data_IF_455842376598
#
_entry.id   IF_455842376598
#
_cell.length_a   1.000
_cell.length_b   1.000
_cell.length_c   1.000
_cell.angle_alpha   90.00
_cell.angle_beta   90.00
_cell.angle_gamma   90.00
#
_symmetry.space_group_name_H-M   'P 1'
#
loop_
_entity.id
_entity.type
_entity.pdbx_description
1 polymer ?
#
# COMPACT_ATOMS: atom_id res chain seq x y z
N UNK A 1 27.36 6.61 -2.41
CA UNK A 1 25.85 6.54 -2.10
C UNK A 1 25.68 7.07 -3.84
N UNK A 2 25.10 6.57 -4.27
CA UNK A 2 24.27 6.41 -5.90
C UNK A 2 23.72 7.01 -5.69
N UNK A 3 22.70 8.07 -6.41
CA UNK A 3 21.66 8.81 -6.78
C UNK A 3 21.06 8.38 -7.68
N UNK A 4 21.74 8.14 -8.73
CA UNK A 4 21.43 7.01 -10.41
C UNK A 4 20.67 5.96 -9.47
N UNK A 5 19.52 5.53 -10.42
CA UNK A 5 19.00 4.15 -10.28
C UNK A 5 19.74 3.29 -11.74
N UNK A 6 19.80 2.12 -11.55
CA UNK A 6 20.57 0.85 -12.01
C UNK A 6 19.72 0.80 -13.39
N UNK A 7 20.60 0.74 -14.48
CA UNK A 7 19.37 0.31 -15.73
C UNK A 7 18.60 -0.69 -15.77
N UNK A 8 18.51 -1.44 -14.92
CA UNK A 8 17.02 -2.42 -14.71
C UNK A 8 16.10 -1.54 -13.94
N UNK A 9 16.31 -0.78 -12.89
CA UNK A 9 15.12 0.21 -12.09
C UNK A 9 14.72 1.39 -13.30
N UNK A 10 15.72 1.42 -13.91
CA UNK A 10 14.85 2.42 -15.30
C UNK A 10 13.88 2.37 -16.30
N UNK A 11 14.34 0.40 -16.42
CA UNK A 11 13.53 -0.32 -17.34
C UNK A 11 12.13 -0.46 -16.88
N UNK A 12 12.47 -1.28 -15.65
CA UNK A 12 11.34 -1.12 -14.83
C UNK A 12 10.16 0.16 -14.68
N UNK A 13 11.00 1.05 -14.36
CA UNK A 13 10.15 2.37 -14.40
C UNK A 13 9.58 2.71 -15.61
N UNK A 14 10.25 2.81 -16.83
CA UNK A 14 9.38 2.98 -17.84
C UNK A 14 8.84 2.02 -18.28
N UNK A 15 8.37 0.44 -17.91
CA UNK A 15 7.57 -0.13 -18.38
C UNK A 15 6.02 0.22 -17.33
N UNK A 16 6.81 0.59 -16.44
CA UNK A 16 5.65 0.29 -15.28
C UNK A 16 4.45 1.97 -15.74
N UNK A 17 5.63 3.17 -15.70
CA UNK A 17 4.78 4.46 -16.50
C UNK A 17 4.02 4.05 -18.02
N UNK A 18 4.76 3.71 -18.82
CA UNK A 18 3.85 3.22 -19.98
C UNK A 18 2.58 2.42 -19.65
N UNK A 19 2.56 1.31 -18.96
CA UNK A 19 1.68 0.75 -18.65
C UNK A 19 0.38 1.63 -18.20
N UNK A 20 0.91 2.07 -16.61
CA UNK A 20 -0.08 3.06 -16.14
C UNK A 20 -0.90 4.45 -17.33
N UNK A 21 -0.12 4.75 -17.63
CA UNK A 21 -0.31 5.44 -18.74
C UNK A 21 -1.50 5.04 -19.90
N UNK A 22 -1.35 3.82 -20.60
CA UNK A 22 -1.83 3.69 -21.45
C UNK A 22 -2.93 2.63 -20.71
N UNK A 23 -3.16 2.05 -20.15
CA UNK A 23 -3.99 1.13 -19.48
C UNK A 23 -4.88 1.10 -18.79
N UNK A 24 -4.12 2.23 -17.61
CA UNK A 24 -4.58 2.24 -16.42
C UNK A 24 -5.70 4.07 -16.01
N UNK A 25 -4.81 5.05 -16.41
CA UNK A 25 -4.97 5.95 -16.85
C UNK A 25 -6.29 6.68 -17.42
N UNK A 26 -6.58 6.01 -18.71
CA UNK A 26 -7.83 5.86 -19.52
C UNK A 26 -9.38 5.54 -18.42
N UNK A 27 -8.90 4.52 -17.54
CA UNK A 27 -10.56 4.33 -17.10
C UNK A 27 -10.49 4.85 -15.51
N UNK A 28 -9.67 5.48 -15.06
CA UNK A 28 -9.09 5.41 -13.56
C UNK A 28 -10.65 6.64 -13.04
N UNK A 29 -10.97 7.25 -13.79
CA UNK A 29 -12.12 8.21 -13.51
C UNK A 29 -13.20 7.48 -13.13
N UNK A 30 -13.70 6.31 -14.03
CA UNK A 30 -15.02 6.00 -14.23
C UNK A 30 -15.14 5.07 -12.88
N UNK A 31 -13.95 3.95 -12.88
CA UNK A 31 -13.60 2.92 -11.71
C UNK A 31 -13.49 3.97 -10.48
N UNK A 32 -13.08 5.00 -10.02
CA UNK A 32 -13.53 5.90 -8.90
C UNK A 32 -14.71 6.14 -8.64
N UNK A 33 -15.53 6.69 -9.95
CA UNK A 33 -16.66 6.91 -9.59
C UNK A 33 -17.89 5.91 -9.56
N UNK A 34 -17.37 4.60 -9.95
CA UNK A 34 -18.35 3.54 -9.82
C UNK A 34 -17.77 2.84 -8.35
N UNK A 35 -16.78 2.97 -7.89
CA UNK A 35 -15.93 2.51 -6.73
C UNK A 35 -15.78 1.22 -7.23
N UNK A 36 -15.28 1.03 -8.40
CA UNK A 36 -15.32 -0.90 -9.20
C UNK A 36 -13.53 -1.22 -9.35
N UNK A 37 -13.46 -2.23 -8.54
CA UNK A 37 -12.27 -2.67 -8.73
C UNK A 37 -11.90 -3.43 -10.23
N UNK A 38 -10.87 -3.23 -10.68
CA UNK A 38 -10.74 -3.95 -12.22
C UNK A 38 -9.64 -5.13 -12.47
N UNK A 39 -9.93 -6.51 -12.37
CA UNK A 39 -9.52 -7.84 -12.42
C UNK A 39 -8.54 -7.77 -13.74
N UNK A 40 -9.13 -7.36 -14.81
CA UNK A 40 -8.47 -7.81 -16.20
C UNK A 40 -7.39 -6.71 -15.93
N UNK A 41 -6.85 -5.33 -15.27
CA UNK A 41 -5.78 -4.48 -14.97
C UNK A 41 -4.60 -5.34 -14.06
N UNK A 42 -5.11 -5.93 -13.07
CA UNK A 42 -4.74 -6.87 -11.93
C UNK A 42 -4.02 -7.88 -12.83
N UNK A 43 -5.07 -8.72 -13.74
CA UNK A 43 -4.30 -9.93 -14.56
C UNK A 43 -2.98 -9.10 -15.59
N UNK A 44 -2.91 -8.00 -16.28
CA UNK A 44 -1.88 -7.75 -16.86
C UNK A 44 -0.84 -6.76 -15.96
N UNK A 45 -0.99 -6.94 -14.94
CA UNK A 45 0.37 -6.56 -14.01
C UNK A 45 1.27 -7.97 -13.65
N UNK A 46 0.13 -8.81 -13.64
CA UNK A 46 0.48 -10.21 -13.40
C UNK A 46 1.63 -10.24 -14.38
N UNK A 47 0.70 -10.28 -15.95
CA UNK A 47 1.37 -10.87 -16.82
C UNK A 47 3.19 -9.83 -17.14
N UNK A 48 2.74 -8.68 -16.55
CA UNK A 48 3.83 -7.54 -16.69
C UNK A 48 4.96 -8.17 -15.46
N UNK A 49 5.13 -8.87 -14.63
CA UNK A 49 5.52 -9.48 -13.39
C UNK A 49 5.02 -8.84 -12.13
N UNK A 50 4.55 -7.79 -12.71
CA UNK A 50 4.73 -6.72 -10.97
C UNK A 50 4.05 -7.78 -9.74
N UNK A 51 3.38 -8.60 -9.66
CA UNK A 51 2.67 -9.03 -8.78
C UNK A 51 3.85 -10.15 -7.92
N UNK A 52 4.90 -10.30 -8.06
CA UNK A 52 6.17 -10.49 -8.59
C UNK A 52 7.40 -10.07 -8.22
N UNK A 53 7.45 -8.47 -7.85
CA UNK A 53 8.79 -7.92 -8.45
C UNK A 53 9.79 -8.72 -7.26
N UNK A 54 9.57 -8.47 -6.21
CA UNK A 54 10.74 -8.37 -5.28
C UNK A 54 11.13 -10.04 -4.52
N UNK A 55 10.07 -10.99 -5.49
CA UNK A 55 9.98 -12.23 -5.21
C UNK A 55 11.31 -13.02 -5.72
N UNK A 56 11.89 -14.22 -5.18
CA UNK A 56 13.02 -15.33 -6.24
C UNK A 56 12.20 -15.95 -7.25
N UNK A 57 12.83 -16.39 -8.41
CA UNK A 57 11.79 -17.25 -9.15
C UNK A 57 11.22 -18.34 -8.95
N UNK A 58 12.13 -18.92 -8.10
CA UNK A 58 11.32 -20.45 -7.58
C UNK A 58 10.18 -20.46 -6.63
N UNK A 59 9.76 -19.09 -6.49
CA UNK A 59 8.39 -18.55 -6.15
C UNK A 59 7.51 -18.00 -6.82
N UNK A 60 7.66 -18.02 -8.38
CA UNK A 60 7.26 -17.55 -9.34
C UNK A 60 7.17 -15.72 -9.37
N UNK A 61 8.10 -15.15 -9.06
CA UNK A 61 8.67 -14.11 -9.02
C UNK A 61 9.79 -13.63 -10.02
N UNK A 62 10.17 -12.10 -10.11
CA UNK A 62 11.12 -11.78 -10.90
C UNK A 62 12.86 -11.69 -10.44
N UNK A 63 12.65 -12.00 -9.41
CA UNK A 63 13.97 -11.58 -8.85
C UNK A 63 14.68 -10.86 -8.63
N UNK A 64 13.66 -9.27 -8.47
CA UNK A 64 14.77 -8.25 -8.51
C UNK A 64 14.30 -7.37 -7.03
N UNK A 65 14.78 -6.22 -6.49
CA UNK A 65 14.96 -5.97 -5.37
C UNK A 65 13.50 -4.77 -5.33
N UNK A 66 13.54 -5.00 -3.51
CA UNK A 66 12.35 -4.26 -3.13
C UNK A 66 12.70 -1.89 -3.43
N UNK A 67 13.91 -1.71 -3.85
CA UNK A 67 13.64 -0.73 -4.73
C UNK A 67 12.64 -0.67 -5.85
N UNK A 68 13.00 -1.55 -6.90
CA UNK A 68 11.99 -1.86 -7.68
C UNK A 68 10.89 -1.88 -7.64
N UNK A 69 9.89 -3.07 -6.76
CA UNK A 69 8.96 -2.68 -6.15
C UNK A 69 8.21 -1.13 -5.79
N UNK A 70 8.86 -0.27 -5.15
CA UNK A 70 8.33 1.06 -4.97
C UNK A 70 8.44 1.92 -5.91
N UNK A 71 9.24 1.63 -6.88
CA UNK A 71 9.11 2.55 -7.76
C UNK A 71 7.92 2.13 -8.87
N UNK A 72 7.59 1.02 -8.64
CA UNK A 72 6.25 0.79 -9.39
C UNK A 72 4.93 1.12 -8.95
N UNK A 73 5.08 1.15 -7.80
CA UNK A 73 3.96 1.91 -7.08
C UNK A 73 3.32 2.88 -7.17
N UNK A 74 5.17 3.67 -6.91
CA UNK A 74 4.90 5.29 -7.14
C UNK A 74 4.44 5.35 -8.74
N UNK A 75 5.03 4.57 -9.83
CA UNK A 75 4.61 4.63 -11.28
C UNK A 75 3.25 4.52 -11.31
N UNK A 76 2.94 3.60 -10.93
CA UNK A 76 1.04 3.32 -10.98
C UNK A 76 -0.02 4.52 -10.18
N UNK A 77 0.69 4.81 -8.82
CA UNK A 77 0.03 5.37 -7.78
C UNK A 77 -0.30 7.14 -8.52
N UNK A 78 1.05 7.45 -9.77
CA UNK A 78 0.83 8.88 -10.26
C UNK A 78 0.18 8.88 -11.51
N UNK A 79 -1.23 7.79 -11.92
CA UNK A 79 -2.02 7.94 -12.13
C UNK A 79 -3.27 7.55 -11.97
N UNK A 80 -3.06 6.47 -10.98
CA UNK A 80 -4.56 5.94 -9.67
C UNK A 80 -3.62 4.97 -8.82
N UNK A 81 -4.17 5.75 -7.54
CA UNK A 81 -3.57 5.45 -6.33
C UNK A 81 -4.00 4.16 -6.09
N UNK A 82 -5.56 3.66 -6.51
CA UNK A 82 -6.27 2.47 -6.19
C UNK A 82 -5.12 1.45 -6.77
N UNK A 83 -5.05 1.37 -7.73
CA UNK A 83 -4.44 0.45 -8.50
C UNK A 83 -2.87 0.22 -7.99
N UNK A 84 -2.27 1.08 -7.53
CA UNK A 84 -1.21 1.02 -6.76
C UNK A 84 -0.98 0.50 -5.17
N UNK A 85 -2.08 0.77 -4.86
CA UNK A 85 -2.24 0.32 -2.95
C UNK A 85 -2.57 -1.25 -3.42
N UNK A 86 -3.32 -1.60 -4.38
CA UNK A 86 -3.79 -3.04 -4.39
C UNK A 86 -2.82 -3.62 -4.43
N UNK A 87 -2.28 -3.57 -5.37
CA UNK A 87 -0.66 -3.94 -5.64
C UNK A 87 0.40 -4.07 -4.29
N UNK A 88 0.23 -2.59 -3.83
CA UNK A 88 1.00 -2.99 -2.32
C UNK A 88 0.72 -3.42 -1.50
N UNK A 89 -0.95 -3.22 -1.04
CA UNK A 89 -1.08 -4.51 -0.18
C UNK A 89 -1.12 -5.90 -0.32
N UNK A 90 -0.97 -6.26 -1.82
CA UNK A 90 -0.61 -7.98 -2.08
C UNK A 90 0.79 -8.18 -1.56
N UNK A 91 1.68 -7.28 -1.95
CA UNK A 91 2.84 -7.57 -2.22
C UNK A 91 3.51 -7.46 -0.75
N UNK A 92 3.57 -6.06 -0.27
CA UNK A 92 4.03 -5.41 1.06
C UNK A 92 3.14 -6.49 2.14
N UNK A 93 1.87 -6.44 2.51
CA UNK A 93 1.65 -6.78 3.40
C UNK A 93 1.43 -8.41 3.57
N UNK A 94 0.68 -8.79 2.38
CA UNK A 94 0.37 -10.59 2.43
C UNK A 94 1.98 -10.99 2.28
N UNK A 95 2.19 -10.51 0.99
CA UNK A 95 3.19 -11.70 0.42
C UNK A 95 4.17 -11.36 1.32
N UNK A 96 5.00 -10.15 1.75
CA UNK A 96 6.14 -10.60 2.38
C UNK A 96 5.85 -11.16 3.40
N UNK A 97 5.08 -10.94 4.57
CA UNK A 97 4.90 -12.45 5.91
C UNK A 97 5.24 -13.62 5.41
N UNK A 98 4.42 -13.76 4.42
CA UNK A 98 4.85 -15.19 4.24
C UNK A 98 5.80 -15.76 3.45
N UNK A 99 6.29 -14.54 2.66
CA UNK A 99 7.67 -14.71 2.27
C UNK A 99 9.11 -14.61 3.52
N UNK A 100 8.86 -14.07 4.39
CA UNK A 100 9.57 -13.96 5.39
C UNK A 100 9.49 -14.86 7.24
N UNK A 101 8.26 -15.02 6.80
CA UNK A 101 7.95 -16.05 8.40
C UNK A 101 7.29 -17.53 7.71
N UNK A 102 6.89 -17.77 6.57
CA UNK A 102 6.31 -19.35 6.14
C UNK A 102 7.09 -19.94 5.64
N UNK A 103 7.18 -21.60 6.01
CA UNK A 103 7.43 -22.61 5.80
C UNK A 103 7.69 -22.73 4.18
N UNK A 104 8.57 -23.33 3.96
CA UNK A 104 8.73 -23.76 2.31
C UNK A 104 7.05 -24.28 1.74
N UNK A 105 6.51 -25.24 2.22
CA UNK A 105 5.50 -25.50 1.72
C UNK A 105 4.80 -24.13 1.75
N UNK A 106 4.74 -23.88 2.83
CA UNK A 106 3.20 -22.03 2.63
C UNK A 106 3.72 -21.43 1.42
N UNK A 107 5.48 -21.22 1.51
CA UNK A 107 6.26 -20.24 0.50
C UNK A 107 5.12 -20.75 -1.03
N UNK A 108 5.29 -21.94 -1.43
CA UNK A 108 4.91 -22.26 -2.51
C UNK A 108 3.37 -22.81 -2.31
N UNK A 109 2.86 -23.28 -1.65
CA UNK A 109 1.12 -22.99 -1.38
C UNK A 109 0.41 -21.75 -2.03
N UNK A 110 0.95 -20.57 -0.90
CA UNK A 110 0.43 -19.31 -1.03
C UNK A 110 1.23 -18.38 -1.44
N UNK A 111 2.34 -17.99 -1.43
CA UNK A 111 3.29 -16.75 -1.86
C UNK A 111 3.55 -16.99 -3.86
N UNK A 112 3.84 -18.90 -3.62
CA UNK A 112 4.12 -18.71 -5.50
C UNK A 112 2.56 -17.84 -6.35
N UNK A 113 1.44 -18.41 -5.99
CA UNK A 113 0.33 -18.22 -6.96
C UNK A 113 0.13 -16.74 -6.55
N UNK A 114 0.40 -15.77 -5.40
CA UNK A 114 0.14 -14.55 -5.46
C UNK A 114 1.42 -13.71 -6.17
N UNK A 115 2.54 -14.42 -6.36
CA UNK A 115 3.40 -14.12 -7.28
C UNK A 115 3.38 -13.88 -8.61
N UNK A 116 2.72 -15.27 -9.23
CA UNK A 116 2.51 -15.29 -10.56
C UNK A 116 1.07 -14.36 -10.65
N UNK A 117 0.39 -13.82 -9.88
CA UNK A 117 -0.98 -13.10 -9.93
C UNK A 117 -2.46 -14.01 -9.97
N UNK A 118 -2.41 -14.76 -10.20
CA UNK A 118 -3.51 -16.16 -9.85
C UNK A 118 -4.17 -15.90 -8.67
N UNK A 119 -3.78 -15.30 -7.61
CA UNK A 119 -4.32 -15.65 -6.30
C UNK A 119 -4.22 -13.78 -5.86
N UNK A 120 -5.15 -12.99 -5.21
CA UNK A 120 -4.88 -11.67 -4.55
C UNK A 120 -4.67 -12.06 -3.08
N UNK A 121 -3.85 -11.42 -2.73
CA UNK A 121 -3.72 -11.04 -1.04
C UNK A 121 -3.85 -9.91 -0.34
N UNK A 122 -4.02 -9.96 0.87
CA UNK A 122 -4.95 -9.24 1.79
C UNK A 122 -4.26 -9.42 3.31
N UNK A 123 -4.26 -8.34 3.80
CA UNK A 123 -4.07 -8.29 5.44
C UNK A 123 -4.91 -7.99 6.65
N UNK A 124 -5.37 -9.04 6.91
CA UNK A 124 -6.19 -8.15 8.31
C UNK A 124 -5.78 -8.43 9.79
N UNK A 125 -5.37 -6.64 10.61
CA UNK A 125 -4.71 -7.06 11.45
C UNK A 125 -5.87 -5.72 11.86
N UNK A 126 -6.29 -4.63 11.92
CA UNK A 126 -7.38 -3.76 12.38
C UNK A 126 -8.79 -4.47 12.84
N UNK A 127 -8.99 -4.04 13.83
CA UNK A 127 -10.72 -4.05 14.42
C UNK A 127 -11.19 -3.16 14.65
N UNK A 128 -12.04 -2.90 14.86
CA UNK A 128 -13.43 -1.62 15.16
C UNK A 128 -12.96 -1.15 16.77
N UNK A 129 -11.89 -2.16 17.43
CA UNK A 129 -11.66 -1.09 18.86
C UNK A 129 -10.12 -1.65 18.78
N UNK A 130 -9.54 -2.03 17.64
CA UNK A 130 -8.04 -1.73 17.56
C UNK A 130 -7.01 -1.56 16.38
N UNK A 131 -7.22 0.06 16.28
CA UNK A 131 -6.62 0.42 15.02
C UNK A 131 -5.14 0.93 15.20
N UNK A 132 -4.53 2.19 15.26
CA UNK A 132 -3.19 2.65 16.12
C UNK A 132 -2.78 1.88 17.74
N UNK A 133 -3.73 1.12 18.26
CA UNK A 133 -3.64 0.41 19.66
C UNK A 133 -3.44 -0.96 18.97
N UNK A 134 -2.85 -1.31 18.37
CA UNK A 134 -3.01 -3.00 17.67
C UNK A 134 -2.80 -3.80 18.40
N UNK A 135 -1.55 -3.85 19.64
CA UNK A 135 -2.26 -4.77 20.63
C UNK A 135 -3.41 -4.91 21.41
N UNK A 136 -4.51 -4.16 21.00
CA UNK A 136 -5.60 -4.34 21.79
C UNK A 136 -6.98 -5.03 21.04
N UNK A 137 -6.49 -6.08 19.74
CA UNK A 137 -7.24 -7.00 18.89
C UNK A 137 -7.76 -7.69 20.27
N UNK A 138 -8.95 -8.06 19.88
CA UNK A 138 -9.93 -9.26 20.27
C UNK A 138 -10.17 -10.49 19.52
N UNK A 139 -10.02 -10.76 18.56
CA UNK A 139 -10.15 -11.72 17.56
C UNK A 139 -9.41 -12.79 18.33
N UNK A 140 -9.90 -13.92 18.61
CA UNK A 140 -9.48 -15.41 19.12
C UNK A 140 -8.81 -16.25 18.08
N UNK A 141 -7.76 -17.11 18.40
CA UNK A 141 -7.85 -18.31 17.87
C UNK A 141 -7.77 -19.50 18.99
N UNK A 142 -8.65 -20.25 18.79
CA UNK A 142 -8.45 -21.25 19.72
C UNK A 142 -8.20 -22.78 19.01
N UNK A 143 -6.86 -23.51 19.50
CA UNK A 143 -6.76 -24.99 18.89
C UNK A 143 -7.17 -25.68 19.34
N UNK A 144 -7.81 -26.59 18.23
CA UNK A 144 -8.51 -27.86 18.40
C UNK A 144 -8.06 -28.81 17.57
N UNK A 145 -7.34 -29.92 18.33
CA UNK A 145 -6.69 -30.86 17.72
C UNK A 145 -5.58 -30.69 16.31
N UNK A 146 -6.12 -30.77 15.15
CA UNK A 146 -5.49 -30.13 14.05
C UNK A 146 -5.72 -29.07 13.08
N UNK A 147 -6.64 -27.84 14.09
CA UNK A 147 -7.11 -27.04 13.79
C UNK A 147 -6.69 -25.76 14.43
N UNK A 148 -6.82 -24.61 14.29
CA UNK A 148 -7.29 -23.52 14.85
C UNK A 148 -8.85 -22.95 14.62
N UNK A 149 -9.95 -22.53 15.65
CA UNK A 149 -11.06 -21.74 15.33
C UNK A 149 -11.08 -20.63 16.09
N UNK A 150 -11.00 -19.60 14.67
CA UNK A 150 -11.33 -18.16 14.66
C UNK A 150 -12.42 -17.78 14.83
N UNK A 151 -12.63 -16.40 15.86
CA UNK A 151 -13.77 -15.94 15.90
C UNK A 151 -13.46 -14.39 16.06
N UNK A 152 -14.01 -14.01 15.16
CA UNK A 152 -14.13 -12.31 15.87
C UNK A 152 -13.86 -11.57 14.21
N UNK A 153 -13.84 -10.37 13.86
CA UNK A 153 -13.92 -9.64 12.79
C UNK A 153 -12.59 -8.76 12.87
N UNK A 154 -12.52 -8.23 11.24
CA UNK A 154 -11.31 -7.03 10.89
C UNK A 154 -12.08 -6.15 10.20
N UNK A 155 -11.57 -4.80 10.45
CA UNK A 155 -12.18 -3.52 9.54
C UNK A 155 -10.70 -3.63 8.55
N UNK A 156 -11.91 -2.26 7.33
CA UNK A 156 -10.65 -1.33 6.68
C UNK A 156 -9.79 -2.60 6.04
N UNK A 157 -9.51 -3.60 5.63
CA UNK A 157 -9.46 -5.12 4.50
C UNK A 157 -9.36 -4.39 3.31
N UNK A 158 -7.86 -3.71 3.12
CA UNK A 158 -7.81 -3.42 1.82
C UNK A 158 -7.44 -4.68 0.93
N UNK A 159 -7.89 -4.77 -0.43
CA UNK A 159 -8.17 -6.28 -1.24
C UNK A 159 -9.47 -7.12 -0.61
N UNK A 160 -10.07 -6.96 0.84
CA UNK A 160 -11.23 -7.35 1.12
C UNK A 160 -12.13 -7.43 0.23
N UNK A 161 -12.56 -8.60 0.12
CA UNK A 161 -13.40 -9.15 -0.79
C UNK A 161 -13.22 -9.36 -2.10
N UNK A 162 -11.83 -9.04 -2.67
CA UNK A 162 -11.47 -9.89 -3.92
C UNK A 162 -10.03 -10.44 -3.89
N UNK A 163 -9.59 -10.35 -2.16
CA UNK A 163 -8.39 -11.64 -2.11
C UNK A 163 -8.80 -12.83 -1.51
N UNK A 164 -8.14 -13.69 -2.55
CA UNK A 164 -7.95 -15.32 -2.44
C UNK A 164 -7.27 -15.45 -0.90
N UNK A 165 -6.17 -14.86 -0.41
CA UNK A 165 -5.22 -15.50 0.42
C UNK A 165 -5.31 -14.61 1.76
N UNK A 166 -5.60 -14.51 2.95
CA UNK A 166 -5.67 -13.36 3.81
C UNK A 166 -4.25 -14.03 4.69
N UNK A 167 -3.44 -12.51 5.40
CA UNK A 167 -2.99 -12.75 6.75
C UNK A 167 -3.28 -12.47 7.60
N UNK A 168 -3.87 -13.06 8.47
CA UNK A 168 -4.81 -12.79 10.09
C UNK A 168 -4.33 -12.65 11.30
N UNK A 169 -4.43 -11.64 11.91
CA UNK A 169 -3.53 -11.85 13.15
C UNK A 169 -4.69 -12.14 13.94
N UNK A 170 -4.45 -13.07 15.24
CA UNK A 170 -5.81 -13.38 16.60
C UNK A 170 -5.27 -13.88 17.60
N UNK A 171 -5.32 -13.73 18.72
CA UNK A 171 -4.97 -14.44 20.10
C UNK A 171 -5.20 -15.49 20.41
N UNK A 172 -3.75 -16.19 19.91
CA UNK A 172 -4.20 -17.76 20.98
C UNK A 172 -3.71 -17.80 22.35
N UNK A 173 -3.45 -16.56 23.05
CA UNK A 173 -3.72 -16.67 24.71
C UNK A 173 -3.87 -15.40 24.54
N UNK A 174 -5.40 -15.27 25.02
CA UNK A 174 -5.83 -13.64 25.30
C UNK A 174 -5.08 -12.90 26.31
N UNK A 175 -4.83 -13.35 27.79
CA UNK A 175 -4.11 -13.38 28.95
C UNK A 175 -2.48 -12.58 28.71
N UNK A 176 -1.95 -12.97 27.53
CA UNK A 176 -0.86 -12.56 27.11
C UNK A 176 -0.72 -11.23 26.77
N UNK A 177 -1.78 -11.17 26.29
CA UNK A 177 -2.43 -9.88 24.86
C UNK A 177 -0.85 -9.75 23.51
N UNK A 178 -0.41 -8.95 23.75
CA UNK A 178 0.48 -8.63 22.50
C UNK A 178 1.48 -10.51 22.19
N UNK A 179 2.13 -10.67 23.51
CA UNK A 179 2.40 -11.87 23.37
C UNK A 179 1.82 -13.14 23.12
N UNK A 180 0.34 -12.67 23.37
CA UNK A 180 -0.50 -14.29 22.53
C UNK A 180 -0.82 -14.27 21.49
N UNK A 181 -0.44 -12.97 20.87
CA UNK A 181 -1.02 -12.60 19.16
C UNK A 181 0.31 -13.47 18.16
N UNK A 182 -0.78 -14.63 17.31
CA UNK A 182 -0.46 -15.32 16.50
C UNK A 182 -0.64 -14.91 15.60
N UNK A 183 0.22 -15.29 13.91
CA UNK A 183 -0.05 -14.98 12.23
C UNK A 183 -0.73 -16.14 11.77
N UNK A 184 -2.22 -15.92 11.19
CA UNK A 184 -2.81 -17.04 10.00
C UNK A 184 -2.79 -16.59 8.99
N UNK A 185 -2.66 -17.84 7.95
CA UNK A 185 -2.74 -17.59 6.59
C UNK A 185 -4.56 -18.15 6.47
N UNK A 186 -5.14 -17.24 5.71
CA UNK A 186 -6.81 -17.97 5.56
C UNK A 186 -7.06 -17.58 4.28
N UNK A 187 -7.60 -18.90 3.54
CA UNK A 187 -7.87 -19.39 2.27
C UNK A 187 -9.48 -18.07 2.48
N UNK A 188 -9.74 -17.89 1.58
CA UNK A 188 -11.56 -16.97 0.86
C UNK A 188 -12.47 -17.87 1.73
N UNK A 189 -12.24 -19.13 1.14
CA UNK A 189 -13.24 -20.34 0.78
C UNK A 189 -13.20 -20.72 1.95
N UNK A 190 -12.42 -20.58 2.93
CA UNK A 190 -12.32 -21.56 4.43
C UNK A 190 -14.24 -21.59 5.01
N UNK A 191 -14.42 -22.53 5.66
CA UNK A 191 -15.61 -22.45 6.30
C UNK A 191 -15.60 -21.54 7.80
N UNK A 192 -16.55 -20.80 7.53
CA UNK A 192 -16.85 -19.66 8.48
C UNK A 192 -15.84 -18.52 8.47
N UNK A 193 -15.27 -18.38 7.46
CA UNK A 193 -15.00 -17.26 6.64
C UNK A 193 -15.81 -16.53 5.95
N UNK A 194 -16.13 -15.20 6.18
CA UNK A 194 -17.19 -14.08 5.09
C UNK A 194 -16.57 -12.94 5.15
N UNK A 195 -16.89 -11.81 4.39
CA UNK A 195 -16.52 -10.90 3.71
C UNK A 195 -18.06 -10.26 3.96
N UNK A 196 -17.90 -8.74 4.80
CA UNK A 196 -18.72 -7.87 6.00
C UNK A 196 -19.02 -6.99 4.59
N UNK A 197 -19.12 -5.89 5.50
CA UNK A 197 -19.60 -4.56 4.57
C UNK A 197 -18.30 -4.12 4.05
N UNK A 198 -18.90 -3.53 2.29
CA UNK A 198 -17.72 -2.87 1.75
C UNK A 198 -17.63 -1.09 2.02
N UNK A 199 -16.58 -0.87 2.36
CA UNK A 199 -16.77 0.90 2.59
C UNK A 199 -16.93 1.77 2.02
N UNK A 200 -17.66 2.87 1.79
CA UNK A 200 -17.97 3.80 0.89
C UNK A 200 -16.72 5.12 1.27
N UNK A 201 -15.65 5.12 0.70
CA UNK A 201 -14.46 6.05 1.00
C UNK A 201 -14.27 7.36 0.56
N UNK A 202 -13.67 8.20 1.12
CA UNK A 202 -13.59 9.83 0.49
C UNK A 202 -12.67 9.50 -0.93
N UNK A 203 -11.67 8.64 -1.51
CA UNK A 203 -10.73 8.29 -2.22
C UNK A 203 -10.34 7.01 -1.97
N UNK A 204 -9.17 6.32 -3.26
CA UNK A 204 -9.28 4.98 -3.52
C UNK A 204 -10.26 4.32 -3.40
N UNK A 205 -11.01 4.95 -4.26
CA UNK A 205 -12.48 4.33 -4.76
C UNK A 205 -12.94 3.11 -4.94
N UNK A 206 -11.65 2.90 -6.36
CA UNK A 206 -11.54 1.41 -6.75
C UNK A 206 -10.42 0.95 -6.27
N UNK A 207 -10.23 0.72 -5.23
CA UNK A 207 -10.11 0.05 -4.34
C UNK A 207 -10.72 -0.63 -3.17
N UNK A 208 -11.03 -1.63 -3.41
CA UNK A 208 -12.41 -2.40 -2.31
C UNK A 208 -11.57 -2.82 -0.77
N UNK A 209 -12.30 -2.30 -0.25
CA UNK A 209 -11.99 -2.35 1.93
C UNK A 209 -13.38 -2.69 2.56
N UNK A 210 -13.10 -3.67 2.71
CA UNK A 210 -14.35 -4.69 3.60
C UNK A 210 -14.29 -4.49 5.17
N UNK A 211 -15.10 -5.05 5.73
CA UNK A 211 -14.60 -5.87 6.82
C UNK A 211 -15.18 -6.93 6.24
N UNK A 212 -14.37 -8.26 7.47
CA UNK A 212 -13.79 -10.05 7.37
C UNK A 212 -14.40 -10.06 8.75
N UNK A 213 -14.99 -11.01 8.51
CA UNK A 213 -15.59 -12.02 9.99
C UNK A 213 -15.19 -13.55 9.70
N UNK A 214 -15.08 -14.24 11.32
CA UNK A 214 -14.66 -15.13 11.13
C UNK A 214 -15.92 -15.24 12.62
N UNK A 215 -16.19 -16.93 12.21
CA UNK A 215 -17.80 -17.45 12.77
C UNK A 215 -17.40 -19.26 12.96
N UNK A 216 -16.77 -19.68 14.25
CA UNK A 216 -15.69 -20.58 14.27
C UNK A 216 -15.21 -21.13 13.15
N UNK A 217 -14.11 -20.29 12.24
CA UNK A 217 -13.56 -20.34 11.26
C UNK A 217 -12.60 -21.24 11.62
N UNK A 218 -12.62 -22.93 10.74
CA UNK A 218 -11.50 -23.78 11.08
C UNK A 218 -10.25 -23.81 10.23
N UNK A 219 -9.13 -23.73 10.70
CA UNK A 219 -7.96 -23.29 9.90
C UNK A 219 -7.27 -24.50 9.86
N UNK A 220 -6.56 -25.03 9.19
CA UNK A 220 -5.83 -26.18 9.80
C UNK A 220 -4.49 -25.13 10.30
N UNK A 221 -3.59 -26.12 11.21
CA UNK A 221 -2.30 -25.75 12.15
C UNK A 221 -1.35 -25.46 11.27
N UNK A 222 -0.87 -26.22 9.80
CA UNK A 222 -0.19 -26.18 9.18
C UNK A 222 -0.23 -24.65 8.23
N UNK A 223 -1.45 -23.76 8.69
CA UNK A 223 -1.70 -22.39 8.09
C UNK A 223 -1.22 -21.50 8.87
N UNK A 224 -0.58 -21.77 10.61
CA UNK A 224 -0.11 -20.99 11.44
C UNK A 224 1.26 -20.32 10.98
N UNK A 225 1.47 -18.80 10.75
CA UNK A 225 2.65 -18.09 9.87
C UNK A 225 3.55 -18.42 11.16
N UNK A 226 4.59 -18.48 10.77
CA UNK A 226 5.93 -18.63 12.13
C UNK A 226 5.42 -19.53 12.82
N UNK A 227 5.58 -18.74 14.20
CA UNK A 227 5.33 -19.44 15.63
C UNK A 227 4.54 -18.63 16.43
N UNK A 228 3.66 -19.60 17.23
CA UNK A 228 2.48 -19.15 18.24
C UNK A 228 3.09 -18.57 18.77
N UNK A 229 2.27 -17.28 19.24
CA UNK A 229 2.30 -15.90 20.03
C UNK A 229 3.71 -15.11 19.68
N UNK A 230 4.14 -15.48 18.34
CA UNK A 230 4.91 -14.47 17.66
C UNK A 230 4.08 -13.25 16.77
N UNK A 231 3.16 -13.64 16.42
CA UNK A 231 2.69 -12.64 15.57
C UNK A 231 2.27 -11.30 15.40
N UNK A 232 2.54 -10.91 17.21
CA UNK A 232 2.84 -8.90 16.85
C UNK A 232 3.92 -8.86 16.46
N UNK A 233 4.83 -9.39 16.35
CA UNK A 233 6.26 -9.37 15.67
C UNK A 233 6.07 -9.55 14.14
N UNK A 234 5.43 -10.20 14.05
CA UNK A 234 4.73 -10.32 12.49
C UNK A 234 4.49 -9.30 12.04
N UNK A 235 3.15 -9.28 12.60
CA UNK A 235 2.63 -7.60 12.61
C UNK A 235 2.85 -6.62 12.22
N UNK A 236 4.53 -6.14 13.12
CA UNK A 236 5.02 -4.65 13.37
C UNK A 236 5.96 -4.87 12.57
N UNK A 237 6.95 -6.23 11.70
CA UNK A 237 7.77 -6.18 11.00
C UNK A 237 7.26 -5.88 9.65
N UNK A 238 6.05 -6.49 9.08
CA UNK A 238 5.58 -6.63 7.76
C UNK A 238 4.93 -4.89 8.03
N UNK A 239 4.34 -4.03 9.19
CA UNK A 239 4.18 -2.61 8.73
C UNK A 239 5.35 -1.94 8.11
N UNK A 240 6.76 -2.13 8.86
CA UNK A 240 7.85 -1.62 8.35
C UNK A 240 8.18 -1.51 6.81
N UNK A 241 7.83 -2.54 5.95
CA UNK A 241 8.07 -2.74 4.59
C UNK A 241 6.76 -1.69 4.03
N UNK A 242 5.18 -2.14 4.78
CA UNK A 242 4.45 -1.43 4.33
C UNK A 242 4.31 0.16 4.24
N UNK A 243 5.06 0.51 5.33
CA UNK A 243 5.31 2.20 4.95
C UNK A 243 6.16 2.59 3.45
N UNK A 244 7.10 1.32 3.36
CA UNK A 244 7.81 1.75 2.08
C UNK A 244 6.62 2.09 1.06
N UNK A 245 5.79 1.15 0.53
CA UNK A 245 4.67 1.29 -0.23
C UNK A 245 4.09 2.22 0.09
N UNK A 246 2.98 2.73 0.86
CA UNK A 246 2.55 4.22 0.89
C UNK A 246 3.36 5.23 1.16
N UNK A 247 4.50 4.99 1.61
CA UNK A 247 5.10 6.47 1.10
C UNK A 247 5.63 6.62 -0.31
N UNK A 248 5.72 5.28 -1.60
CA UNK A 248 6.03 5.26 -2.80
C UNK A 248 4.50 6.19 -3.02
N UNK A 249 3.17 5.45 -2.90
CA UNK A 249 2.09 5.78 -3.16
C UNK A 249 1.95 7.15 -3.18
N UNK A 250 2.28 7.54 -1.84
CA UNK A 250 2.04 9.18 -1.26
C UNK A 250 3.08 10.04 -2.53
N UNK A 251 3.89 9.58 -2.56
CA UNK A 251 5.11 10.43 -4.17
C UNK A 251 4.55 10.24 -5.15
N UNK A 252 4.07 9.07 -5.34
CA UNK A 252 3.32 8.89 -7.05
C UNK A 252 2.09 9.89 -7.21
N UNK A 253 1.13 9.94 -6.01
CA UNK A 253 0.17 10.95 -6.25
C UNK A 253 0.24 12.57 -6.50
N UNK A 254 1.38 12.57 -5.46
CA UNK A 254 1.97 13.88 -5.07
C UNK A 254 2.93 14.14 -7.04
N UNK A 255 3.21 13.48 -7.73
CA UNK A 255 4.16 13.82 -9.05
C UNK A 255 2.81 13.66 -9.81
N UNK A 256 1.97 12.79 -9.77
CA UNK A 256 0.59 12.98 -10.84
C UNK A 256 -0.07 14.41 -10.26
N UNK A 257 -0.19 14.84 -9.16
CA UNK A 257 -0.47 16.26 -9.03
C UNK A 257 0.37 17.80 -10.02
N UNK A 258 1.49 17.13 -9.77
CA UNK A 258 2.47 18.06 -9.60
C UNK A 258 2.53 17.96 -11.89
N UNK A 259 2.40 16.83 -11.90
CA UNK A 259 2.43 17.02 -13.76
C UNK A 259 1.22 17.59 -14.51
N UNK A 260 -0.06 17.16 -14.05
CA UNK A 260 -1.12 17.80 -14.22
C UNK A 260 -0.94 19.55 -14.05
N UNK A 261 -1.04 19.98 -12.91
CA UNK A 261 -0.72 20.75 -12.67
C UNK A 261 0.56 21.81 -13.57
N UNK A 262 1.68 21.30 -14.00
CA UNK A 262 2.36 22.15 -15.28
C UNK A 262 1.98 21.79 -16.48
N UNK A 263 1.42 20.91 -16.76
CA UNK A 263 0.93 21.13 -17.90
C UNK A 263 -0.12 22.10 -18.44
N UNK A 264 -1.15 21.96 -17.52
CA UNK A 264 -2.35 23.21 -17.15
C UNK A 264 -1.80 24.15 -16.95
N UNK A 265 -0.61 24.58 -16.31
CA UNK A 265 -0.33 26.13 -15.96
C UNK A 265 0.19 26.39 -17.26
N UNK A 266 0.63 25.93 -18.56
CA UNK A 266 1.22 25.95 -19.62
C UNK A 266 0.13 26.65 -20.17
N UNK A 267 -0.95 25.99 -20.35
CA UNK A 267 -1.94 26.19 -21.39
C UNK A 267 -2.94 27.08 -20.85
N UNK A 268 -3.30 27.09 -19.54
CA UNK A 268 -4.22 28.44 -19.50
C UNK A 268 -3.75 29.20 -19.39
N UNK A 269 -4.24 30.16 -19.74
CA UNK A 269 -3.83 31.97 -20.28
C UNK A 269 -4.96 32.59 -19.62
N UNK A 270 -4.63 33.37 -18.66
CA UNK A 270 -5.10 34.65 -18.15
C UNK A 270 -4.08 35.93 -18.01
N UNK A 271 -4.59 36.80 -18.01
CA UNK A 271 -4.24 38.68 -18.42
C UNK A 271 -3.34 38.79 -19.44
N UNK A 272 -3.55 37.90 -20.72
CA UNK A 272 -3.38 38.04 -22.23
C UNK A 272 -1.56 37.11 -21.94
N UNK A 273 -1.51 35.62 -21.22
CA UNK A 273 -0.01 34.95 -20.93
C UNK A 273 -0.48 33.46 -20.45
N UNK A 274 0.10 32.44 -20.57
CA UNK A 274 0.15 31.19 -19.95
C UNK A 274 0.06 31.67 -18.13
N UNK A 275 -0.38 30.96 -17.55
CA UNK A 275 -0.76 31.29 -15.43
C UNK A 275 1.00 30.60 -15.52
N UNK A 276 1.62 30.38 -15.65
CA UNK A 276 3.27 29.46 -15.95
C UNK A 276 3.78 30.72 -15.60
N UNK A 277 3.73 32.00 -16.12
CA UNK A 277 4.42 33.35 -16.64
C UNK A 277 4.09 34.39 -15.61
N UNK A 278 3.21 33.72 -14.48
CA UNK A 278 3.20 34.66 -13.31
C UNK A 278 4.13 34.15 -11.91
N UNK A 279 4.35 34.60 -11.54
CA UNK A 279 5.62 34.25 -10.64
C UNK A 279 5.06 33.92 -9.42
N UNK A 280 3.91 33.90 -8.95
CA UNK A 280 2.97 33.25 -7.55
C UNK A 280 2.79 31.57 -8.47
N UNK A 281 2.45 31.45 -9.21
CA UNK A 281 2.00 29.58 -9.92
C UNK A 281 3.72 29.09 -10.07
N UNK A 282 4.61 30.24 -10.53
CA UNK A 282 5.90 29.61 -11.02
C UNK A 282 6.31 29.09 -9.56
N UNK A 283 6.44 29.84 -8.25
CA UNK A 283 6.72 29.80 -7.26
C UNK A 283 5.95 28.61 -6.49
N UNK A 284 4.65 28.36 -6.45
CA UNK A 284 4.11 27.01 -6.23
C UNK A 284 4.68 25.86 -6.82
N UNK A 285 5.00 25.84 -8.25
CA UNK A 285 5.58 24.74 -9.03
C UNK A 285 6.74 24.34 -8.23
N UNK A 286 7.64 25.22 -8.25
CA UNK A 286 8.95 25.40 -7.77
C UNK A 286 8.83 24.51 -6.27
N UNK A 287 7.94 25.22 -5.49
CA UNK A 287 8.07 24.49 -4.12
C UNK A 287 7.07 23.05 -4.35
N UNK A 288 6.38 22.90 -4.82
CA UNK A 288 5.97 21.03 -5.11
C UNK A 288 7.07 20.45 -5.41
N UNK A 289 7.64 20.69 -6.50
CA UNK A 289 8.58 19.98 -7.11
C UNK A 289 9.54 19.59 -6.16
N UNK A 290 10.08 20.47 -5.40
CA UNK A 290 11.18 20.31 -4.42
C UNK A 290 10.71 19.29 -3.39
N UNK A 291 9.50 19.52 -2.78
CA UNK A 291 8.63 18.50 -1.92
C UNK A 291 8.27 17.47 -2.62
N UNK A 292 8.48 17.07 -3.51
CA UNK A 292 8.03 15.64 -4.64
C UNK A 292 9.34 15.06 -4.44
N UNK A 293 10.38 15.84 -4.62
CA UNK A 293 11.80 15.09 -4.81
C UNK A 293 12.22 15.02 -3.49
N UNK A 294 12.43 15.75 -2.54
CA UNK A 294 12.69 15.30 -0.90
C UNK A 294 12.04 14.03 -0.92
N UNK A 295 10.41 13.94 -0.76
CA UNK A 295 9.54 12.88 -0.46
C UNK A 295 10.37 11.44 -0.95
N UNK A 296 10.59 11.97 -2.58
CA UNK A 296 11.19 10.48 -3.17
C UNK A 296 12.83 9.97 -2.75
N UNK A 297 13.31 11.51 -2.70
CA UNK A 297 14.95 10.49 -2.08
C UNK A 297 14.50 9.33 -0.55
N UNK A 298 13.70 10.37 0.43
CA UNK A 298 13.44 9.60 1.68
C UNK A 298 12.88 7.95 1.31
N UNK A 299 12.03 7.88 0.83
CA UNK A 299 11.72 6.79 -0.10
C UNK A 299 12.20 5.87 -0.07
N UNK A 300 13.21 6.09 -1.19
CA UNK A 300 14.21 5.40 -2.36
C UNK A 300 15.31 4.80 -0.82
N UNK A 301 15.70 5.90 -0.24
CA UNK A 301 16.33 5.44 0.89
C UNK A 301 16.07 4.39 1.77
N UNK A 302 14.84 4.85 2.02
CA UNK A 302 14.06 2.79 2.93
C UNK A 302 13.73 2.08 2.34
N UNK A 303 13.74 2.09 0.75
CA UNK A 303 13.60 0.61 0.22
C UNK A 303 14.87 0.04 0.20
N UNK A 304 15.67 1.31 -0.72
CA UNK A 304 17.19 0.95 -0.39
C UNK A 304 17.82 0.00 0.69
N UNK A 305 17.68 0.30 1.87
CA UNK A 305 18.07 -0.27 3.20
C UNK A 305 17.54 -1.57 3.16
N UNK A 306 16.05 -1.41 2.84
CA UNK A 306 15.34 -2.91 2.98
C UNK A 306 16.10 -3.91 1.91
N UNK A 307 16.55 -3.53 0.58
CA UNK A 307 17.06 -4.70 -0.09
C UNK A 307 18.71 -4.91 -0.16
N UNK A 308 19.24 -4.23 1.04
CA UNK A 308 20.16 -4.39 1.48
C UNK A 308 20.26 -5.49 2.86
N UNK A 309 19.28 -5.73 2.96
CA UNK A 309 18.79 -6.17 4.58
C UNK A 309 19.30 -5.18 5.58
N UNK A 310 19.57 -4.12 5.32
CA UNK A 310 20.09 -3.57 6.72
C UNK A 310 18.76 -2.77 7.32
N UNK A 311 18.96 -2.51 8.63
CA UNK A 311 17.87 -1.83 9.55
C UNK A 311 17.04 -0.18 8.93
N UNK A 312 15.70 -0.28 8.07
CA UNK A 312 14.83 0.85 7.75
C UNK A 312 13.89 1.30 8.57
N UNK A 313 13.62 0.49 9.56
CA UNK A 313 12.46 1.03 10.16
C UNK A 313 11.91 2.71 10.65
N UNK A 314 13.34 2.68 10.99
CA UNK A 314 13.00 4.57 11.36
C UNK A 314 12.78 4.99 10.01
N UNK A 315 14.06 4.83 9.16
CA UNK A 315 13.62 5.16 7.50
C UNK A 315 12.70 5.14 6.81
N UNK A 316 11.85 3.83 7.06
CA UNK A 316 10.50 3.75 6.59
C UNK A 316 9.41 4.94 7.26
N UNK A 317 9.44 4.99 8.68
CA UNK A 317 8.76 5.66 9.50
C UNK A 317 8.73 7.47 9.21
N UNK A 318 10.42 7.42 8.50
CA UNK A 318 10.37 8.65 8.30
C UNK A 318 9.86 9.58 7.04
N UNK A 319 9.80 8.37 5.94
CA UNK A 319 9.77 8.52 4.57
C UNK A 319 8.73 8.30 4.44
N UNK A 320 7.43 7.93 5.11
CA UNK A 320 5.76 7.73 5.25
C UNK A 320 5.38 9.28 6.03
N UNK A 321 6.02 9.44 6.90
CA UNK A 321 5.39 10.65 7.26
C UNK A 321 5.74 11.85 6.59
N UNK A 322 6.50 12.08 5.73
CA UNK A 322 7.13 13.25 4.97
C UNK A 322 6.00 12.89 3.71
N UNK A 323 5.99 11.87 3.29
CA UNK A 323 5.93 11.62 1.93
C UNK A 323 4.21 11.73 1.81
N UNK A 324 3.92 11.57 3.28
CA UNK A 324 1.80 11.67 3.04
C UNK A 324 1.24 13.20 3.30
N UNK A 325 3.06 13.77 4.32
CA UNK A 325 2.15 15.52 4.16
C UNK A 325 2.47 15.95 3.06
N UNK A 326 3.71 15.79 2.15
CA UNK A 326 3.81 16.43 0.59
C UNK A 326 2.50 16.18 -0.23
N UNK A 327 2.18 14.45 0.02
CA UNK A 327 1.35 14.30 -1.20
C UNK A 327 -0.43 15.73 -0.84
N UNK A 328 -0.70 15.53 0.16
CA UNK A 328 -1.78 16.11 1.00
C UNK A 328 -1.33 17.98 0.76
N UNK A 329 -0.02 18.17 0.60
CA UNK A 329 0.10 19.44 0.59
C UNK A 329 0.47 19.69 -1.04
N UNK A 330 0.97 18.90 -1.82
CA UNK A 330 0.87 19.18 -3.52
C UNK A 330 -0.32 19.09 -3.88
N UNK A 331 -1.06 18.16 -3.89
CA UNK A 331 -2.05 17.56 -4.08
C UNK A 331 -3.73 18.71 -4.04
N UNK A 332 -3.34 19.52 -2.84
CA UNK A 332 -4.06 20.76 -2.32
C UNK A 332 -3.56 22.13 -3.30
N UNK A 333 -2.15 22.18 -3.41
CA UNK A 333 -2.22 23.60 -4.55
C UNK A 333 -2.31 22.78 -5.82
N UNK A 334 -2.52 21.75 -6.15
CA UNK A 334 -2.65 21.45 -7.38
C UNK A 334 -4.23 22.28 -7.51
N UNK A 335 -4.94 21.84 -7.08
CA UNK A 335 -6.41 22.17 -6.82
C UNK A 335 -6.33 23.72 -7.22
N UNK A 336 -5.59 24.53 -6.06
CA UNK A 336 -5.08 25.68 -6.32
C UNK A 336 -5.23 26.53 -7.65
N UNK A 337 -4.15 25.60 -8.36
CA UNK A 337 -3.39 25.90 -9.57
C UNK A 337 -4.33 26.19 -10.77
N UNK A 338 -5.34 24.74 -10.62
CA UNK A 338 -6.34 24.68 -11.71
C UNK A 338 -7.59 25.73 -11.62
N UNK A 339 -7.31 26.11 -10.32
CA UNK A 339 -8.46 27.03 -9.79
C UNK A 339 -9.72 26.25 -9.88
N UNK A 340 -11.32 27.26 -10.29
CA UNK A 340 -12.40 26.76 -10.34
C UNK A 340 -12.67 25.12 -10.84
N UNK A 341 -11.42 24.83 -11.87
CA UNK A 341 -11.48 23.68 -12.83
C UNK A 341 -10.56 22.66 -11.99
N UNK A 342 -10.45 23.06 -10.81
CA UNK A 342 -9.57 22.21 -10.34
C UNK A 342 -10.88 21.55 -8.98
N UNK A 343 -11.66 22.03 -8.88
CA UNK A 343 -12.66 21.64 -8.07
C UNK A 343 -14.45 21.09 -8.83
N UNK A 344 -13.80 20.81 -9.72
CA UNK A 344 -14.59 20.08 -10.52
C UNK A 344 -13.61 18.66 -11.01
N UNK A 345 -15.19 17.44 -11.59
CA UNK A 345 -14.61 16.39 -11.64
C UNK A 345 -13.60 16.55 -13.42
N UNK A 346 -13.77 17.40 -13.92
CA UNK A 346 -13.22 17.42 -15.28
C UNK A 346 -11.91 17.20 -15.62
N UNK A 347 -10.50 17.10 -14.50
CA UNK A 347 -9.32 17.06 -14.27
C UNK A 347 -9.14 15.73 -12.59
N UNK A 348 -8.18 15.51 -13.01
CA UNK A 348 -7.85 14.58 -12.17
C UNK A 348 -7.30 14.77 -10.53
N UNK A 349 -7.08 16.30 -10.64
CA UNK A 349 -6.19 17.12 -9.17
C UNK A 349 -7.24 16.61 -8.26
N UNK A 350 -8.72 17.03 -7.87
CA UNK A 350 -9.69 16.54 -7.05
C UNK A 350 -9.82 15.14 -6.36
N UNK A 351 -9.27 14.01 -7.32
CA UNK A 351 -8.96 12.73 -6.83
C UNK A 351 -7.77 12.39 -6.25
N UNK A 352 -6.88 13.46 -6.85
CA UNK A 352 -5.80 12.71 -6.10
C UNK A 352 -5.53 13.59 -4.93
N UNK A 353 -6.16 14.86 -4.83
CA UNK A 353 -6.43 15.20 -3.09
C UNK A 353 -7.25 14.14 -2.43
N UNK A 354 -8.16 13.55 -2.75
CA UNK A 354 -8.95 12.43 -2.32
C UNK A 354 -8.07 11.42 -1.97
N UNK A 355 -7.80 11.13 -2.54
CA UNK A 355 -6.51 9.93 -2.33
C UNK A 355 -5.38 10.16 -1.65
N UNK A 356 -4.82 11.44 -1.81
CA UNK A 356 -3.97 11.59 -1.44
C UNK A 356 -4.06 11.74 0.66
N UNK A 357 -5.45 11.94 1.22
CA UNK A 357 -5.71 11.97 2.47
C UNK A 357 -5.75 10.66 3.38
N UNK A 358 -5.88 9.33 2.66
CA UNK A 358 -5.63 8.45 3.50
C UNK A 358 -3.94 7.85 4.16
N UNK A 359 -3.02 8.51 2.86
CA UNK A 359 -1.61 8.08 3.18
C UNK A 359 -0.88 8.98 4.27
N UNK A 360 -1.81 9.98 4.74
CA UNK A 360 -2.12 9.99 6.22
C UNK A 360 -2.50 9.03 7.55
N UNK A 361 -3.17 8.17 6.98
CA UNK A 361 -3.59 7.76 8.01
C UNK A 361 -3.46 6.29 8.06
N UNK A 362 -3.46 5.34 6.65
CA UNK A 362 -3.57 4.09 7.28
C UNK A 362 -1.87 3.44 7.22
N UNK A 363 -1.39 2.38 7.78
CA UNK A 363 -0.59 1.95 7.75
C UNK A 363 0.14 2.44 8.71
N UNK A 364 -0.84 3.21 10.02
CA UNK A 364 0.01 4.02 11.36
C UNK A 364 -0.30 5.16 10.73
N UNK A 365 -1.24 6.04 11.57
CA UNK A 365 -1.22 7.65 11.60
C UNK A 365 0.38 8.23 11.43
N UNK A 366 0.12 9.46 10.80
CA UNK A 366 1.25 10.33 11.41
C UNK A 366 1.79 10.35 12.65
N UNK A 367 0.64 10.32 13.86
CA UNK A 367 1.67 10.73 15.23
C UNK A 367 1.90 9.18 15.38
N UNK A 368 1.59 7.92 14.50
CA UNK A 368 2.19 6.78 15.26
C UNK A 368 3.53 6.74 14.54
N UNK A 369 3.95 7.13 13.24
CA UNK A 369 5.19 7.21 12.35
C UNK A 369 6.20 8.12 13.35
N UNK A 370 5.72 9.56 14.09
CA UNK A 370 6.21 10.25 14.62
C UNK A 370 6.46 9.44 15.70
N UNK A 371 5.51 8.79 16.83
CA UNK A 371 5.99 7.82 18.12
C UNK A 371 7.22 6.89 17.57
N UNK A 372 6.95 6.19 16.74
CA UNK A 372 8.14 5.42 16.08
C UNK A 372 9.40 5.98 15.96
N UNK A 373 9.86 7.27 15.71
CA UNK A 373 10.53 8.00 15.55
C UNK A 373 11.54 8.23 16.94
N UNK A 374 10.32 8.60 17.45
CA UNK A 374 11.08 9.33 18.54
C UNK A 374 11.16 8.24 19.22
N UNK A 375 10.29 6.89 19.65
CA UNK A 375 11.17 6.29 21.02
C UNK A 375 12.73 5.52 19.87
N UNK A 376 13.12 5.66 18.43
CA UNK A 376 14.39 5.42 18.29
C UNK A 376 14.96 6.03 18.33
N UNK A 377 15.01 7.26 18.50
CA UNK A 377 16.11 8.27 18.95
C UNK A 377 16.39 8.26 20.00
N UNK A 378 15.82 7.96 21.02
CA UNK A 378 15.34 8.17 22.34
C UNK A 378 16.33 6.90 23.16
N UNK A 379 16.16 5.75 22.55
CA UNK A 379 16.60 4.48 23.17
C UNK A 379 18.56 4.32 23.00
#
# INVERSE_FOLDING_TARGET
MHFKLSEEHEMIRKMVRDFAKNEVAPTAAERDEEERFDRALFDQMAELGLTGIPWPEEYGGIGSDYLAYVIAIEELSRVCASTGVTLSAHTSLAGWPIFKFGTEEQKQKFLRPMAEGTKIGAYGLTEPSSGSDAGGMRTTAKRDGDHYILNGSKIFITNGGIADIYVVFALTDPESKQRGTSAFIVESDTPGFSVGKKESKLGIRSSPTTEIMFEDCRIPVENLLGEEGQGFKVAMQTLDGGRNGIAAQAVGIAQGALDASVEYARERHQFGKPIAAQQGIGFKLADMVTDVEAARLLTYQAAWLESEGLPYGKESAMSKVFAGDTAMKVTTEAVQVFGGYGYTKDYPVERYMRDAKITQIYEGTQEIQRLVISRMLTK
#
